data_IF_394406214035
#
_entry.id   IF_394406214035
#
_cell.length_a   1.000
_cell.length_b   1.000
_cell.length_c   1.000
_cell.angle_alpha   90.00
_cell.angle_beta   90.00
_cell.angle_gamma   90.00
#
_symmetry.space_group_name_H-M   'P 1'
#
loop_
_entity.id
_entity.type
_entity.pdbx_description
1 polymer ?
#
# COMPACT_ATOMS: atom_id res chain seq x y z
N UNK A 1 21.27 10.53 -14.30
CA UNK A 1 21.99 11.89 -14.09
C UNK A 1 22.55 12.12 -12.78
N UNK A 2 23.10 13.10 -12.50
CA UNK A 2 24.14 13.18 -11.28
C UNK A 2 23.32 14.89 -10.99
N UNK A 3 23.08 14.34 -9.53
CA UNK A 3 22.37 15.58 -9.18
C UNK A 3 22.82 16.06 -7.84
N UNK A 4 23.98 17.24 -6.85
CA UNK A 4 23.97 17.02 -6.02
C UNK A 4 22.72 17.75 -5.14
N UNK A 5 22.99 16.78 -4.15
CA UNK A 5 21.54 17.13 -2.53
C UNK A 5 21.80 16.99 -1.30
N UNK A 6 21.61 17.95 -0.41
CA UNK A 6 22.23 17.74 0.65
C UNK A 6 21.14 16.53 1.25
N UNK A 7 21.21 15.53 2.06
CA UNK A 7 21.16 14.88 2.62
C UNK A 7 21.77 14.69 4.02
N UNK A 8 20.34 14.44 5.59
CA UNK A 8 20.94 14.31 6.57
C UNK A 8 21.29 12.51 6.80
N UNK A 9 23.21 12.77 7.05
CA UNK A 9 23.42 11.32 7.07
C UNK A 9 22.91 10.37 8.42
N UNK A 10 22.18 10.80 9.36
CA UNK A 10 22.16 9.70 10.20
C UNK A 10 20.81 9.25 9.47
N UNK A 11 19.48 10.21 8.98
CA UNK A 11 18.55 8.83 8.33
C UNK A 11 19.40 7.89 7.29
N UNK A 12 20.25 8.60 6.42
CA UNK A 12 20.73 7.51 5.19
C UNK A 12 21.59 6.52 6.16
N UNK A 13 22.21 6.71 6.99
CA UNK A 13 22.80 5.53 8.01
C UNK A 13 21.54 4.65 8.28
N UNK A 14 20.54 5.07 9.12
CA UNK A 14 19.54 4.23 8.96
C UNK A 14 18.61 3.24 8.25
N UNK A 15 18.57 4.43 7.11
CA UNK A 15 18.06 3.71 5.75
C UNK A 15 18.64 2.58 5.23
N UNK A 16 20.02 2.93 4.98
CA UNK A 16 21.22 1.71 5.12
C UNK A 16 21.33 0.14 5.84
N UNK A 17 20.63 0.73 7.09
CA UNK A 17 20.94 -0.74 8.24
C UNK A 17 19.40 -1.33 7.75
N UNK A 18 18.21 -0.65 7.46
CA UNK A 18 16.89 -1.16 7.63
C UNK A 18 16.60 -2.12 6.48
N UNK A 19 17.18 -1.29 5.16
CA UNK A 19 16.94 -2.06 3.97
C UNK A 19 18.34 -2.44 3.29
N UNK A 20 19.41 -2.69 3.40
CA UNK A 20 20.38 -3.46 3.57
C UNK A 20 21.07 -3.33 2.55
N UNK A 21 21.14 -2.29 1.88
CA UNK A 21 21.92 -1.49 0.55
C UNK A 21 23.20 -1.00 1.15
N UNK A 22 23.99 -1.18 0.73
CA UNK A 22 25.38 -0.64 0.05
C UNK A 22 25.80 1.12 -0.09
N UNK A 23 25.00 1.64 -0.68
CA UNK A 23 25.71 3.23 -1.12
C UNK A 23 24.12 3.88 -0.69
N UNK A 24 24.62 5.35 -0.44
CA UNK A 24 23.67 6.48 -0.40
C UNK A 24 22.79 6.56 -2.04
N UNK A 25 23.07 6.36 -2.62
CA UNK A 25 22.52 6.23 -4.32
C UNK A 25 21.81 5.17 -4.38
N UNK A 26 21.62 4.04 -3.62
CA UNK A 26 20.76 3.29 -3.69
C UNK A 26 19.60 3.23 -2.77
N UNK A 27 19.86 3.69 -1.14
CA UNK A 27 18.85 4.60 -0.75
C UNK A 27 17.83 5.82 -1.20
N UNK A 28 18.30 6.30 -1.98
CA UNK A 28 17.83 7.28 -2.99
C UNK A 28 17.11 7.00 -3.84
N UNK A 29 17.37 5.88 -4.48
CA UNK A 29 16.86 4.94 -5.54
C UNK A 29 15.57 4.14 -5.13
N UNK A 30 15.84 3.74 -4.11
CA UNK A 30 14.59 3.08 -3.76
C UNK A 30 13.70 4.22 -2.86
N UNK A 31 14.26 4.70 -2.45
CA UNK A 31 13.25 5.63 -1.50
C UNK A 31 11.91 6.69 -2.88
N UNK A 32 12.50 6.78 -3.72
CA UNK A 32 12.09 7.48 -5.36
C UNK A 32 11.03 5.74 -5.89
N UNK A 33 11.28 5.13 -5.88
CA UNK A 33 10.63 3.89 -6.35
C UNK A 33 9.54 3.75 -5.52
N UNK A 34 9.86 3.50 -4.47
CA UNK A 34 8.85 3.29 -3.06
C UNK A 34 7.71 4.34 -3.20
N UNK A 35 8.29 5.81 -3.04
CA UNK A 35 7.50 7.40 -3.16
C UNK A 35 6.05 7.39 -4.60
N UNK A 36 7.02 6.88 -5.99
CA UNK A 36 6.27 6.73 -7.17
C UNK A 36 5.24 5.17 -6.97
N UNK A 37 5.67 4.38 -6.40
CA UNK A 37 4.79 3.20 -5.90
C UNK A 37 3.50 3.93 -5.21
N UNK A 38 3.68 4.18 -4.01
CA UNK A 38 2.47 4.94 -2.65
C UNK A 38 1.92 5.92 -3.48
N UNK A 39 2.34 6.66 -4.20
CA UNK A 39 1.66 7.41 -4.94
C UNK A 39 0.45 6.91 -6.48
N UNK A 40 0.64 6.00 -6.71
CA UNK A 40 0.15 5.46 -7.89
C UNK A 40 -0.65 4.50 -7.12
N UNK A 41 -0.49 3.80 -5.88
CA UNK A 41 -1.39 3.31 -5.44
C UNK A 41 -2.70 4.27 -4.41
N UNK A 42 -2.57 5.49 -3.93
CA UNK A 42 -3.12 6.32 -3.76
C UNK A 42 -3.98 7.13 -5.06
N UNK A 43 -3.30 7.38 -5.74
CA UNK A 43 -4.03 7.88 -7.44
C UNK A 43 -5.15 6.64 -7.84
N UNK A 44 -5.19 5.04 -7.54
CA UNK A 44 -5.91 4.72 -8.21
C UNK A 44 -7.29 4.83 -8.08
N UNK A 45 -7.92 4.94 -8.93
CA UNK A 45 -9.51 5.29 -8.69
C UNK A 45 -10.30 4.79 -7.38
N UNK A 46 -10.94 5.23 -6.76
CA UNK A 46 -11.85 4.36 -5.75
C UNK A 46 -12.57 3.73 -6.37
N UNK A 47 -13.14 4.18 -7.46
CA UNK A 47 -13.82 3.11 -8.78
C UNK A 47 -13.29 2.04 -9.07
N UNK A 48 -11.90 1.80 -8.86
CA UNK A 48 -11.30 0.25 -9.43
C UNK A 48 -10.94 -0.63 -8.24
N UNK A 49 -10.82 0.28 -6.80
CA UNK A 49 -11.17 -1.01 -5.75
C UNK A 49 -12.42 -0.93 -5.88
N UNK A 50 -13.83 -0.34 -5.54
CA UNK A 50 -15.24 -0.44 -5.71
C UNK A 50 -15.41 -1.82 -6.53
N UNK A 51 -14.97 -1.74 -8.18
CA UNK A 51 -15.27 -2.49 -9.00
C UNK A 51 -14.55 -3.98 -8.53
N UNK A 52 -13.40 -4.11 -8.07
CA UNK A 52 -12.41 -5.55 -7.41
C UNK A 52 -12.84 -5.96 -6.53
N UNK A 53 -13.58 -5.22 -5.60
CA UNK A 53 -13.93 -5.84 -4.20
C UNK A 53 -15.50 -5.98 -4.63
N UNK A 54 -16.41 -5.79 -5.26
CA UNK A 54 -17.41 -5.91 -5.41
C UNK A 54 -17.96 -7.22 -6.63
N UNK A 55 -16.87 -7.53 -7.46
CA UNK A 55 -16.74 -8.33 -8.16
C UNK A 55 -16.17 -10.07 -8.01
N UNK A 56 -15.72 -9.75 -6.72
CA UNK A 56 -15.03 -11.20 -6.09
C UNK A 56 -15.77 -10.73 -4.68
N UNK A 57 -16.93 -11.04 -4.45
CA UNK A 57 -17.51 -10.66 -3.15
C UNK A 57 -17.21 -12.16 -2.22
N UNK A 58 -16.41 -12.12 -1.25
CA UNK A 58 -16.00 -13.10 -0.16
C UNK A 58 -17.25 -13.99 -0.14
N UNK A 59 -17.47 -15.50 -0.61
CA UNK A 59 -18.19 -16.57 -0.27
C UNK A 59 -17.73 -16.96 1.24
N UNK A 60 -18.82 -16.71 1.92
CA UNK A 60 -18.56 -17.27 3.55
C UNK A 60 -19.05 -18.41 2.99
N UNK A 61 -18.70 -19.73 2.87
CA UNK A 61 -19.22 -21.30 3.23
C UNK A 61 -20.77 -21.20 4.25
N UNK A 62 -20.66 -20.28 5.32
CA UNK A 62 -21.27 -20.55 5.98
C UNK A 62 -22.44 -19.09 6.32
N UNK A 63 -22.29 -18.37 5.58
CA UNK A 63 -22.56 -16.99 5.74
C UNK A 63 -24.54 -17.15 4.81
N UNK A 64 -25.25 -17.59 5.61
CA UNK A 64 -26.58 -17.65 6.03
C UNK A 64 -27.20 -16.18 6.29
N UNK A 65 -27.56 -15.36 5.05
CA UNK A 65 -27.93 -14.28 5.58
C UNK A 65 -29.41 -14.36 6.24
N UNK A 66 -29.27 -13.25 6.97
CA UNK A 66 -31.10 -13.44 8.14
C UNK A 66 -31.76 -12.65 7.33
N UNK A 67 -32.86 -13.33 6.86
CA UNK A 67 -33.81 -12.35 6.24
C UNK A 67 -34.33 -10.96 7.55
N UNK A 68 -34.79 -9.85 7.23
CA UNK A 68 -35.38 -8.86 8.03
C UNK A 68 -36.25 -9.63 9.04
N UNK A 69 -36.80 -10.73 7.96
CA UNK A 69 -38.09 -11.29 9.04
C UNK A 69 -37.70 -12.18 9.76
N UNK A 70 -36.61 -12.87 9.53
CA UNK A 70 -35.80 -13.12 10.55
C UNK A 70 -35.35 -12.80 11.90
N UNK A 71 -35.35 -12.06 11.87
CA UNK A 71 -34.50 -10.54 12.62
C UNK A 71 -35.74 -10.32 13.96
N UNK A 72 -36.76 -10.38 13.13
CA UNK A 72 -37.85 -9.24 13.57
C UNK A 72 -39.26 -10.56 14.22
N UNK A 73 -38.50 -11.70 13.98
CA UNK A 73 -39.10 -13.25 14.37
C UNK A 73 -39.24 -13.63 15.93
N UNK A 74 -40.06 -12.41 16.61
CA UNK A 74 -39.55 -12.69 18.33
C UNK A 74 -41.10 -13.09 18.38
#
# INVERSE_FOLDING_TARGET
MRTNIILDDTLVKEAIRLTNVRSKREVVHLALQELVRLRREQQKPRQEFFSNYLQNPIELADFKSMSRDDIYAR
#
